data_IF_963905821157
#
_entry.id   IF_963905821157
#
_cell.length_a   1.000
_cell.length_b   1.000
_cell.length_c   1.000
_cell.angle_alpha   90.00
_cell.angle_beta   90.00
_cell.angle_gamma   90.00
#
_symmetry.space_group_name_H-M   'P 1'
#
loop_
_entity.id
_entity.type
_entity.pdbx_description
1 polymer ?
#
# COMPACT_ATOMS: atom_id res chain seq x y z
N UNK A 1 2.13 7.50 19.48
CA UNK A 1 1.71 7.03 18.45
C UNK A 1 1.91 6.48 18.08
N UNK A 2 1.90 6.91 17.48
CA UNK A 2 1.95 6.15 16.76
C UNK A 2 2.08 5.81 15.88
N UNK A 3 1.40 5.51 15.45
CA UNK A 3 1.54 4.88 15.03
C UNK A 3 1.91 4.36 14.42
N UNK A 4 1.89 3.44 13.72
CA UNK A 4 2.44 2.53 13.36
C UNK A 4 1.58 2.56 11.72
N UNK A 5 1.98 2.82 10.48
CA UNK A 5 1.41 3.53 9.43
C UNK A 5 1.24 1.81 8.95
N UNK A 6 0.34 1.01 9.15
CA UNK A 6 -0.16 0.03 8.49
C UNK A 6 -0.81 -0.13 6.92
N UNK A 7 -0.45 -0.39 6.15
CA UNK A 7 -0.76 -0.64 4.78
C UNK A 7 -2.43 -0.45 5.16
N UNK A 8 -3.27 -1.40 5.72
CA UNK A 8 -4.56 -1.46 5.92
C UNK A 8 -5.36 -0.34 6.43
N UNK A 9 -4.41 0.31 7.06
CA UNK A 9 -4.95 2.00 7.37
C UNK A 9 -4.70 2.91 6.43
N UNK A 10 -3.49 2.62 6.31
CA UNK A 10 -3.01 4.07 5.81
C UNK A 10 -3.37 4.20 3.81
N UNK A 11 -3.26 2.65 3.52
CA UNK A 11 -3.90 2.41 1.99
C UNK A 11 -5.09 3.66 1.27
N UNK A 12 -6.19 3.08 2.34
CA UNK A 12 -7.22 3.45 1.75
C UNK A 12 -7.56 5.16 1.50
N UNK A 13 -7.01 5.36 2.75
CA UNK A 13 -6.41 7.12 2.97
C UNK A 13 -5.59 8.01 1.82
N UNK A 14 -4.36 7.13 1.45
CA UNK A 14 -3.74 7.61 0.41
C UNK A 14 -4.61 7.39 -0.89
N UNK A 15 -5.19 6.65 -1.12
CA UNK A 15 -5.88 6.38 -2.15
C UNK A 15 -6.74 7.39 -2.48
N UNK A 16 -7.62 8.03 -1.16
CA UNK A 16 -8.87 8.88 -1.21
C UNK A 16 -8.01 10.48 -1.84
N UNK A 17 -6.88 10.52 -1.29
CA UNK A 17 -5.80 11.43 -1.60
C UNK A 17 -4.89 11.63 -2.84
N UNK A 18 -5.39 10.71 -4.00
CA UNK A 18 -5.23 10.27 -5.33
C UNK A 18 -3.55 9.29 -5.20
N UNK A 19 -2.76 9.16 -4.29
CA UNK A 19 -1.56 8.45 -4.11
C UNK A 19 -1.80 7.16 -4.11
N UNK A 20 -0.75 6.33 -4.84
CA UNK A 20 -0.71 4.82 -5.02
C UNK A 20 -0.26 4.42 -3.88
N UNK A 21 -0.61 4.05 -2.97
CA UNK A 21 -0.38 2.95 -1.79
C UNK A 21 0.40 1.50 -2.34
N UNK A 22 1.45 1.26 -2.12
CA UNK A 22 2.03 -0.30 -2.31
C UNK A 22 2.27 -0.52 -0.92
N UNK A 23 1.85 -1.97 -0.96
CA UNK A 23 2.30 -2.66 0.31
C UNK A 23 3.87 -2.83 0.66
N UNK A 24 4.61 -2.43 1.13
CA UNK A 24 6.35 -2.90 1.45
C UNK A 24 6.24 -4.02 2.90
N UNK A 25 7.22 -4.98 2.43
CA UNK A 25 7.65 -6.22 3.64
C UNK A 25 7.81 -5.09 4.80
N UNK A 26 7.44 -5.53 5.94
CA UNK A 26 8.53 -5.26 7.03
C UNK A 26 9.46 -5.56 7.45
N UNK A 27 10.01 -4.32 7.87
CA UNK A 27 11.29 -4.39 8.25
C UNK A 27 12.34 -4.44 7.07
N UNK A 28 11.19 -3.49 5.64
CA UNK A 28 12.10 -3.59 4.44
C UNK A 28 12.14 -2.64 3.83
N UNK A 29 12.51 -2.39 2.25
CA UNK A 29 11.85 -1.40 1.53
C UNK A 29 11.46 -2.08 0.44
N UNK A 30 11.26 -3.32 0.41
CA UNK A 30 10.94 -4.07 -0.87
C UNK A 30 9.12 -3.69 -0.74
N UNK A 31 8.65 -3.94 -1.92
CA UNK A 31 7.34 -4.28 -2.21
C UNK A 31 7.37 -5.47 -2.00
N UNK A 32 5.83 -5.61 -1.24
CA UNK A 32 5.31 -7.03 -1.25
C UNK A 32 5.07 -7.89 -2.57
N UNK A 33 4.53 -7.18 -4.12
CA UNK A 33 4.28 -7.66 -5.11
C UNK A 33 5.44 -6.86 -5.85
N UNK A 34 5.99 -8.11 -6.56
CA UNK A 34 6.63 -8.43 -7.84
C UNK A 34 6.63 -7.24 -8.76
N UNK A 35 5.23 -7.42 -9.03
CA UNK A 35 5.00 -6.49 -10.26
C UNK A 35 4.09 -4.99 -9.60
N UNK A 36 4.30 -4.39 -8.88
CA UNK A 36 3.50 -3.05 -8.42
C UNK A 36 4.27 -2.22 -9.21
N UNK A 37 4.92 -1.94 -10.03
CA UNK A 37 5.19 -1.23 -11.31
C UNK A 37 3.75 -1.10 -12.30
N UNK A 38 3.69 -2.10 -12.64
CA UNK A 38 2.86 -2.65 -13.49
C UNK A 38 1.29 -2.26 -13.18
N UNK A 39 0.85 -2.49 -11.66
CA UNK A 39 -0.74 -2.80 -11.19
C UNK A 39 -0.88 -1.17 -10.65
N UNK A 40 -2.17 -0.97 -10.82
CA UNK A 40 -2.42 0.27 -10.62
C UNK A 40 -3.34 0.52 -9.78
N UNK A 41 -2.24 0.86 -8.58
CA UNK A 41 -3.01 1.26 -7.21
C UNK A 41 -4.10 2.17 -7.12
N UNK A 42 -4.34 3.00 -7.94
CA UNK A 42 -5.32 3.92 -8.16
C UNK A 42 -7.02 3.80 -7.78
N UNK A 43 -7.15 2.15 -8.05
CA UNK A 43 -7.96 1.28 -8.11
C UNK A 43 -8.71 1.08 -6.72
N UNK A 44 -9.51 1.28 -6.25
CA UNK A 44 -10.51 0.60 -4.94
C UNK A 44 -10.34 -0.93 -4.79
N UNK A 45 -10.69 -1.62 -6.28
CA UNK A 45 -10.96 -2.72 -5.38
C UNK A 45 -8.91 -3.29 -5.96
N UNK A 46 -8.56 -2.89 -6.37
CA UNK A 46 -6.63 -3.25 -5.98
C UNK A 46 -6.43 -3.25 -4.37
N UNK A 47 -6.57 -2.38 -4.32
CA UNK A 47 -5.84 -1.47 -3.31
C UNK A 47 -6.88 -2.36 -1.83
N UNK A 48 -7.96 -1.91 -1.90
CA UNK A 48 -9.01 -3.22 -0.86
C UNK A 48 -8.42 -4.51 -0.74
N UNK A 49 -8.52 -5.42 -1.59
CA UNK A 49 -8.01 -6.47 -1.88
C UNK A 49 -6.60 -6.53 -1.48
N UNK A 50 -5.34 -5.73 -1.20
CA UNK A 50 -4.21 -5.87 -0.73
C UNK A 50 -3.74 -5.17 0.45
N UNK A 51 -4.87 -4.85 1.15
CA UNK A 51 -5.27 -4.00 2.06
C UNK A 51 -5.52 -5.58 3.57
N UNK A 52 -6.40 -6.26 2.77
CA UNK A 52 -6.98 -7.46 3.14
C UNK A 52 -6.23 -8.34 3.19
N UNK A 53 -5.33 -8.13 2.44
CA UNK A 53 -4.03 -9.32 2.46
C UNK A 53 -2.89 -9.16 3.40
N UNK A 54 -2.60 -7.88 2.88
CA UNK A 54 -1.27 -7.07 3.87
C UNK A 54 -1.50 -6.06 4.87
N UNK A 55 -2.59 -6.72 5.56
CA UNK A 55 -2.98 -5.34 7.22
C UNK A 55 -1.72 -4.92 7.25
N UNK A 56 -0.86 -5.26 7.80
CA UNK A 56 0.11 -5.09 8.94
C UNK A 56 1.41 -5.03 7.81
N UNK A 57 1.22 -4.83 6.59
CA UNK A 57 2.79 -4.06 6.16
C UNK A 57 3.07 -2.39 5.82
N UNK A 58 4.15 -2.20 5.57
CA UNK A 58 4.73 -0.92 5.63
C UNK A 58 3.68 -0.48 4.31
N UNK A 59 3.69 0.82 4.05
CA UNK A 59 3.01 1.51 3.06
C UNK A 59 4.10 2.25 2.12
N UNK A 60 4.45 2.17 0.86
CA UNK A 60 4.97 3.30 0.16
C UNK A 60 4.31 3.98 -0.63
N UNK A 61 4.74 4.74 -1.24
CA UNK A 61 3.76 5.99 -2.28
C UNK A 61 4.29 5.70 -3.68
N UNK A 62 3.95 5.40 -4.53
CA UNK A 62 4.32 4.92 -5.97
C UNK A 62 4.29 6.33 -6.72
N UNK A 63 5.67 6.80 -6.70
CA UNK A 63 5.88 7.99 -7.37
C UNK A 63 6.44 7.96 -8.99
N UNK A 64 6.18 7.14 -9.78
CA UNK A 64 6.15 7.17 -10.85
C UNK A 64 5.62 7.56 -12.03
#
# INVERSE_FOLDING_TARGET
MNKSLDYGNAAPRLLENGYEAVPIVPGTKRPAIEKWTETNFLEASVVGNYASKFPKYGVGVKTG
#
